data_IF_439088926633
#
_entry.id   IF_439088926633
#
_cell.length_a   1.000
_cell.length_b   1.000
_cell.length_c   1.000
_cell.angle_alpha   90.00
_cell.angle_beta   90.00
_cell.angle_gamma   90.00
#
_symmetry.space_group_name_H-M   'P 1'
#
loop_
_entity.id
_entity.type
_entity.pdbx_description
1 polymer ?
#
# COMPACT_ATOMS: atom_id res chain seq x y z
N UNK A 1 3.93 -11.69 -1.06
CA UNK A 1 5.58 -12.02 -1.07
C UNK A 1 6.11 -10.55 -1.64
N UNK A 2 6.66 -10.02 -0.64
CA UNK A 2 7.99 -9.14 -0.78
C UNK A 2 9.81 -9.28 -0.52
N UNK A 3 10.99 -9.33 -1.15
CA UNK A 3 12.08 -9.97 -0.40
C UNK A 3 12.59 -8.25 0.67
N UNK A 4 12.43 -8.91 1.72
CA UNK A 4 14.03 -7.33 2.61
C UNK A 4 14.93 -7.37 2.06
N UNK A 5 15.64 -6.44 2.94
CA UNK A 5 17.18 -6.14 2.89
C UNK A 5 18.07 -7.44 2.91
N UNK A 6 17.47 -7.95 3.74
CA UNK A 6 18.63 -9.00 4.25
C UNK A 6 18.15 -10.31 3.02
N UNK A 7 17.45 -10.33 2.26
CA UNK A 7 17.28 -11.58 1.20
C UNK A 7 16.03 -12.54 1.91
N UNK A 8 15.19 -12.04 2.67
CA UNK A 8 14.28 -12.85 3.13
C UNK A 8 13.01 -12.28 2.61
N UNK A 9 12.29 -13.55 2.10
CA UNK A 9 11.26 -13.13 1.42
C UNK A 9 9.83 -13.06 2.65
N UNK A 10 9.08 -12.25 2.83
CA UNK A 10 8.12 -11.87 3.78
C UNK A 10 6.86 -12.04 3.54
N UNK A 11 5.50 -12.20 4.10
CA UNK A 11 4.43 -12.22 3.77
C UNK A 11 4.00 -11.00 4.35
N UNK A 12 3.18 -9.96 3.62
CA UNK A 12 2.32 -9.20 4.23
C UNK A 12 1.09 -8.74 3.99
N UNK A 13 0.31 -9.04 4.66
CA UNK A 13 -1.07 -8.82 4.87
C UNK A 13 -1.32 -7.28 5.56
N UNK A 14 -1.76 -6.72 3.97
CA UNK A 14 -2.13 -4.91 4.16
C UNK A 14 -3.43 -4.43 3.71
N UNK A 15 -4.26 -4.14 4.34
CA UNK A 15 -5.49 -2.94 4.10
C UNK A 15 -5.05 -1.97 4.02
N UNK A 16 -6.18 -1.33 2.63
CA UNK A 16 -6.07 0.44 2.51
C UNK A 16 -7.54 0.86 2.53
N UNK A 17 -8.04 1.89 3.67
CA UNK A 17 -9.32 2.41 3.61
C UNK A 17 -8.89 3.40 2.66
N UNK A 18 -9.78 3.78 1.85
CA UNK A 18 -9.89 4.49 0.62
C UNK A 18 -11.52 5.45 0.43
N UNK A 19 -11.25 6.00 -0.39
CA UNK A 19 -12.72 6.62 -0.87
C UNK A 19 -12.17 7.24 -2.19
N UNK A 20 -13.44 7.84 -3.29
CA UNK A 20 -13.31 8.68 -4.13
C UNK A 20 -14.00 9.50 -3.96
N UNK A 21 -13.17 11.01 -4.30
CA UNK A 21 -13.46 11.96 -4.31
C UNK A 21 -15.15 11.87 -5.17
N UNK A 22 -16.19 12.89 -4.38
CA UNK A 22 -17.26 12.58 -5.32
C UNK A 22 -17.28 13.78 -6.97
N UNK A 23 -16.11 14.90 -7.15
CA UNK A 23 -16.21 15.13 -8.40
C UNK A 23 -15.51 14.57 -9.50
N UNK A 24 -14.97 13.71 -8.43
CA UNK A 24 -13.71 12.72 -9.62
C UNK A 24 -14.54 11.50 -10.01
N UNK A 25 -15.08 10.97 -9.09
CA UNK A 25 -16.29 9.63 -9.26
C UNK A 25 -16.71 9.28 -10.82
N UNK A 26 -17.29 10.10 -11.74
CA UNK A 26 -17.52 10.40 -13.48
C UNK A 26 -16.26 10.00 -14.13
N UNK A 27 -15.53 10.24 -14.29
CA UNK A 27 -13.78 10.34 -14.15
C UNK A 27 -13.56 9.11 -13.99
N UNK A 28 -13.19 8.74 -13.35
CA UNK A 28 -12.71 7.64 -12.30
C UNK A 28 -13.57 6.21 -13.04
N UNK A 29 -14.77 6.39 -13.10
CA UNK A 29 -15.64 5.47 -13.59
C UNK A 29 -15.84 5.39 -15.36
N UNK A 30 -15.45 6.19 -15.75
CA UNK A 30 -15.80 6.82 -17.58
C UNK A 30 -14.05 5.85 -17.92
N UNK A 31 -12.77 6.41 -16.96
CA UNK A 31 -11.69 6.12 -17.79
C UNK A 31 -10.81 4.73 -17.20
N UNK A 32 -11.53 4.34 -16.29
CA UNK A 32 -10.99 3.15 -15.62
C UNK A 32 -11.61 1.73 -15.01
N UNK A 33 -13.30 2.55 -15.61
CA UNK A 33 -14.11 1.49 -15.45
C UNK A 33 -14.05 0.58 -13.33
N UNK A 34 -15.50 0.18 -13.27
CA UNK A 34 -15.40 -0.57 -12.16
C UNK A 34 -13.82 -1.03 -11.57
N UNK A 35 -12.87 -1.70 -12.44
CA UNK A 35 -12.07 -2.06 -12.02
C UNK A 35 -10.82 -1.46 -11.58
N UNK A 36 -11.01 -0.24 -10.89
CA UNK A 36 -9.97 0.91 -11.02
C UNK A 36 -8.93 0.31 -9.54
N UNK A 37 -10.10 -0.65 -9.03
CA UNK A 37 -9.29 -0.86 -7.73
C UNK A 37 -7.67 -1.93 -7.92
N UNK A 38 -8.35 -3.03 -8.52
CA UNK A 38 -7.73 -3.78 -8.91
C UNK A 38 -6.60 -3.10 -10.22
N UNK A 39 -6.83 -2.46 -11.46
CA UNK A 39 -5.70 -1.97 -12.23
C UNK A 39 -4.47 -0.68 -11.37
N UNK A 40 -5.45 -0.03 -10.54
CA UNK A 40 -4.58 1.24 -9.84
C UNK A 40 -4.45 1.18 -8.46
N UNK A 41 -5.10 0.72 -7.25
CA UNK A 41 -4.81 0.93 -5.99
C UNK A 41 -4.31 -0.56 -5.54
N UNK A 42 -4.37 -1.51 -5.77
CA UNK A 42 -3.97 -2.92 -5.76
C UNK A 42 -2.31 -2.92 -6.20
N UNK A 43 -1.86 -2.30 -7.51
CA UNK A 43 -0.75 -2.24 -8.32
C UNK A 43 0.42 -1.22 -7.58
N UNK A 44 -0.59 0.33 -6.87
CA UNK A 44 0.08 0.97 -6.40
C UNK A 44 0.89 0.34 -4.96
N UNK A 45 0.06 -0.44 -4.17
CA UNK A 45 0.31 -0.64 -2.71
C UNK A 45 1.13 -1.62 -3.04
N UNK A 46 1.51 -2.48 -4.04
CA UNK A 46 2.03 -3.66 -4.10
C UNK A 46 3.61 -3.11 -4.42
N UNK A 47 3.33 -1.95 -5.44
CA UNK A 47 4.67 -1.33 -5.56
C UNK A 47 5.29 -0.71 -4.30
N UNK A 48 4.46 0.32 -3.07
CA UNK A 48 4.59 0.77 -2.11
C UNK A 48 5.50 -0.42 -1.02
N UNK A 49 4.64 -1.10 -1.06
CA UNK A 49 4.89 -2.15 -0.03
C UNK A 49 6.08 -2.78 -0.59
N UNK A 50 6.65 -3.01 -1.81
CA UNK A 50 8.46 -3.85 -2.12
C UNK A 50 9.32 -2.75 -1.65
N UNK A 51 9.08 -0.80 -2.18
CA UNK A 51 9.88 -0.07 -1.75
C UNK A 51 9.96 -0.12 -0.55
N UNK A 52 9.73 -0.01 0.35
CA UNK A 52 9.38 -0.02 2.03
C UNK A 52 10.09 -1.10 2.40
N UNK A 53 9.92 -2.33 2.07
CA UNK A 53 10.22 -3.79 2.64
C UNK A 53 11.69 -4.05 1.86
N UNK A 54 12.26 -3.63 1.23
CA UNK A 54 13.67 -3.45 0.49
C UNK A 54 14.94 -2.79 0.91
N UNK A 55 13.95 -1.58 1.89
CA UNK A 55 14.74 -0.95 2.80
C UNK A 55 14.85 -1.21 3.82
N UNK A 56 13.52 -2.11 4.77
CA UNK A 56 13.58 -2.29 5.75
C UNK A 56 14.29 -3.69 6.50
N UNK A 57 15.04 -3.94 7.53
CA UNK A 57 15.36 -4.82 8.01
C UNK A 57 14.24 -5.80 8.41
N UNK A 58 14.16 -6.89 8.23
CA UNK A 58 13.14 -7.88 8.54
C UNK A 58 12.34 -7.91 9.97
N UNK A 59 13.41 -8.04 10.89
CA UNK A 59 13.35 -7.15 12.51
C UNK A 59 12.24 -6.19 12.76
N UNK A 60 12.62 -4.95 11.65
CA UNK A 60 12.08 -3.88 12.28
C UNK A 60 10.15 -4.06 11.96
N UNK A 61 10.21 -4.65 10.56
CA UNK A 61 8.64 -5.03 10.38
C UNK A 61 7.60 -5.31 11.55
N UNK A 62 7.81 -6.24 12.64
CA UNK A 62 7.47 -7.41 13.82
C UNK A 62 7.63 -6.19 14.91
N UNK A 63 8.12 -5.52 15.42
CA UNK A 63 8.54 -4.48 16.29
C UNK A 63 8.26 -2.98 16.09
N UNK A 64 8.62 -2.30 16.51
CA UNK A 64 8.28 -0.90 16.63
C UNK A 64 8.12 -0.19 14.87
N UNK A 65 9.00 -0.87 13.90
CA UNK A 65 8.72 -0.10 12.61
C UNK A 65 7.27 0.07 12.19
N UNK A 66 6.06 -0.99 12.58
CA UNK A 66 4.94 -1.09 11.72
C UNK A 66 4.36 0.29 11.87
N UNK A 67 3.94 1.09 12.89
CA UNK A 67 3.36 2.38 12.92
C UNK A 67 4.11 3.60 11.67
N UNK A 68 5.60 3.03 11.94
CA UNK A 68 6.24 4.41 10.89
C UNK A 68 5.75 3.49 9.53
N UNK A 69 5.92 1.81 8.99
CA UNK A 69 5.74 1.79 7.65
C UNK A 69 4.35 1.74 7.11
N UNK A 70 3.21 1.65 8.39
CA UNK A 70 1.78 2.19 7.72
C UNK A 70 2.01 3.75 7.31
N UNK A 71 2.33 4.70 8.36
CA UNK A 71 2.87 6.25 8.47
C UNK A 71 3.49 6.44 6.62
N UNK A 72 4.51 5.64 6.27
CA UNK A 72 5.07 5.68 4.82
C UNK A 72 4.37 5.09 3.57
N UNK A 73 3.72 3.91 3.77
CA UNK A 73 2.60 3.33 3.02
C UNK A 73 1.82 4.61 2.83
N UNK A 74 1.08 5.19 3.61
CA UNK A 74 -0.05 6.17 3.49
C UNK A 74 0.71 7.26 2.89
N UNK A 75 1.51 7.90 2.95
CA UNK A 75 2.04 9.12 2.48
C UNK A 75 2.35 8.60 1.35
N UNK A 76 3.03 7.52 0.79
CA UNK A 76 3.32 7.16 -0.92
C UNK A 76 1.98 7.18 -1.81
N UNK A 77 0.90 6.18 -0.62
CA UNK A 77 -0.07 5.67 -1.92
C UNK A 77 -1.54 7.15 -1.61
N UNK A 78 -0.90 8.05 -0.87
CA UNK A 78 -1.56 9.36 -0.62
C UNK A 78 -1.05 10.62 -2.08
N UNK A 79 0.12 10.44 -2.19
CA UNK A 79 0.58 11.09 -3.21
C UNK A 79 0.97 10.52 -4.71
N UNK A 80 0.35 9.21 -5.14
CA UNK A 80 0.22 8.71 -6.17
C UNK A 80 -1.17 8.77 -6.80
N UNK A 81 -2.00 7.82 -5.28
CA UNK A 81 -3.88 8.14 -5.90
C UNK A 81 -4.65 9.70 -5.30
N UNK A 82 -3.66 10.24 -5.01
CA UNK A 82 -4.43 11.65 -5.09
C UNK A 82 -4.93 12.31 -5.94
N UNK A 83 -3.93 12.77 -7.22
CA UNK A 83 -4.03 13.36 -8.21
C UNK A 83 -5.35 12.77 -9.09
N UNK A 84 -5.36 11.63 -8.63
CA UNK A 84 -6.54 10.77 -9.54
C UNK A 84 -7.57 10.64 -8.71
N UNK A 85 -7.96 11.55 -8.10
CA UNK A 85 -9.25 11.75 -6.79
C UNK A 85 -9.19 10.80 -6.36
N UNK A 86 -8.66 9.69 -5.84
CA UNK A 86 -8.39 8.92 -5.02
C UNK A 86 -8.44 9.33 -3.21
N UNK A 87 -8.59 9.38 -2.01
CA UNK A 87 -8.13 9.82 -1.01
C UNK A 87 -8.14 8.78 -0.02
N UNK A 88 -6.79 8.25 0.45
CA UNK A 88 -6.36 7.10 1.34
C UNK A 88 -6.60 7.74 2.33
N UNK A 89 -7.46 6.92 3.61
CA UNK A 89 -8.07 7.30 4.94
C UNK A 89 -6.97 6.96 6.13
N UNK A 90 -6.68 4.91 5.24
CA UNK A 90 -5.84 4.83 6.36
C UNK A 90 -5.32 3.76 5.51
N UNK A 91 -3.56 2.95 5.98
CA UNK A 91 -3.01 1.68 5.83
C UNK A 91 -2.82 0.54 7.15
N UNK A 92 -3.19 0.18 6.75
CA UNK A 92 -3.34 -1.10 7.91
C UNK A 92 -2.29 -2.42 7.59
N UNK A 93 -1.15 -2.82 8.63
CA UNK A 93 -0.60 -3.49 8.37
C UNK A 93 -1.66 -5.00 9.27
N UNK A 94 -2.40 -5.80 8.78
CA UNK A 94 -2.43 -6.81 9.36
C UNK A 94 -1.91 -7.85 9.90
N UNK A 95 -1.11 -8.75 9.29
CA UNK A 95 0.01 -9.71 9.40
C UNK A 95 1.30 -9.65 8.79
N UNK A 96 2.27 -10.15 9.14
CA UNK A 96 3.40 -10.26 8.94
C UNK A 96 3.95 -11.76 9.11
N UNK A 97 4.15 -12.12 8.10
CA UNK A 97 4.83 -14.18 8.30
C UNK A 97 6.29 -13.93 7.99
N UNK A 98 7.12 -14.03 8.41
CA UNK A 98 8.35 -14.86 8.13
C UNK A 98 8.43 -15.91 7.55
N UNK A 99 9.51 -16.12 6.49
CA UNK A 99 9.82 -17.57 5.67
C UNK A 99 10.04 -18.87 6.58
N UNK A 100 9.81 -19.72 6.77
CA UNK A 100 10.46 -20.96 7.90
C UNK A 100 11.36 -21.13 7.42
#
# INVERSE_FOLDING_TARGET
HVPTKEGLTVDLDVAVLFHILPDRAHDIYLNLGEGFVTVIIQPELSSAVRGLTSEADAKALYTSGRSEMQKKLKAELTSVLGPRGIVVEDVLLKAVTLPS
#
